data_IF_953598302485
#
_entry.id   IF_953598302485
#
_cell.length_a   1.000
_cell.length_b   1.000
_cell.length_c   1.000
_cell.angle_alpha   90.00
_cell.angle_beta   90.00
_cell.angle_gamma   90.00
#
_symmetry.space_group_name_H-M   'P 1'
#
loop_
_entity.id
_entity.type
_entity.pdbx_description
1 polymer ?
#
# COMPACT_ATOMS: atom_id res chain seq x y z
N UNK A 1 -5.36 39.81 8.54
CA UNK A 1 -5.94 38.59 9.31
C UNK A 1 -6.82 38.57 8.13
N UNK A 2 -6.75 37.44 7.94
CA UNK A 2 -5.94 35.98 7.69
C UNK A 2 -6.06 35.68 6.49
N UNK A 3 -4.84 35.19 5.55
CA UNK A 3 -5.15 34.66 4.12
C UNK A 3 -4.24 33.12 4.57
N UNK A 4 -4.67 32.23 5.18
CA UNK A 4 -3.92 31.28 5.11
C UNK A 4 -5.74 29.70 5.59
N UNK A 5 -6.45 29.94 4.57
CA UNK A 5 -7.24 29.11 4.64
C UNK A 5 -7.52 28.49 3.50
N UNK A 6 -6.83 28.88 2.01
CA UNK A 6 -7.70 28.58 0.49
C UNK A 6 -6.15 27.07 0.46
N UNK A 7 -5.40 26.87 1.09
CA UNK A 7 -4.25 25.88 0.25
C UNK A 7 -4.76 24.43 0.84
N UNK A 8 -5.47 24.57 2.17
CA UNK A 8 -5.30 23.20 2.57
C UNK A 8 -6.75 22.73 2.32
N UNK A 9 -7.87 23.64 2.27
CA UNK A 9 -9.32 23.32 1.44
C UNK A 9 -8.93 22.73 -0.24
N UNK A 10 -7.88 23.36 -0.64
CA UNK A 10 -7.91 23.18 -2.67
C UNK A 10 -7.13 21.57 -2.32
N UNK A 11 -6.12 21.40 -1.62
CA UNK A 11 -5.26 20.16 -1.80
C UNK A 11 -6.58 18.82 -0.67
N UNK A 12 -7.26 19.43 -0.23
CA UNK A 12 -8.29 18.32 0.16
C UNK A 12 -9.40 18.00 -0.26
N UNK A 13 -9.90 19.16 -1.14
CA UNK A 13 -10.99 19.17 -2.15
C UNK A 13 -10.19 18.16 -3.76
N UNK A 14 -8.67 18.55 -3.85
CA UNK A 14 -8.23 17.79 -4.72
C UNK A 14 -8.13 16.16 -4.89
N UNK A 15 -8.14 15.54 -3.28
CA UNK A 15 -8.43 14.41 -2.96
C UNK A 15 -9.14 13.53 -2.35
N UNK A 16 -10.39 14.70 -2.23
CA UNK A 16 -11.49 14.01 -2.22
C UNK A 16 -12.35 13.87 -3.85
N UNK A 17 -12.13 14.69 -4.85
CA UNK A 17 -12.58 14.32 -5.72
C UNK A 17 -12.13 13.52 -7.21
N UNK A 18 -10.70 12.73 -6.32
CA UNK A 18 -10.27 11.01 -7.20
C UNK A 18 -10.16 10.22 -6.13
N UNK A 19 -11.14 10.23 -4.74
CA UNK A 19 -10.66 9.58 -3.65
C UNK A 19 -12.02 8.50 -3.50
N UNK A 20 -12.76 8.41 -3.89
CA UNK A 20 -14.22 7.66 -3.70
C UNK A 20 -13.97 6.27 -4.19
N UNK A 21 -14.25 5.43 -3.34
CA UNK A 21 -14.07 4.35 -3.98
C UNK A 21 -14.80 3.19 -2.53
N UNK A 22 -16.45 2.45 -3.09
CA UNK A 22 -16.50 1.83 -1.69
C UNK A 22 -15.70 0.60 -0.73
N UNK A 23 -14.84 0.13 -1.49
CA UNK A 23 -13.87 -0.49 -0.71
C UNK A 23 -12.41 0.28 -0.13
N UNK A 24 -12.43 1.79 -0.53
CA UNK A 24 -10.74 2.76 -0.57
C UNK A 24 -10.93 3.54 0.82
N UNK A 25 -11.34 3.42 2.20
CA UNK A 25 -11.46 4.38 2.82
C UNK A 25 -9.91 5.28 3.32
N UNK A 26 -10.44 6.93 2.82
CA UNK A 26 -9.04 7.71 3.12
C UNK A 26 -8.83 8.12 4.31
N UNK A 27 -8.05 7.69 5.13
CA UNK A 27 -7.61 7.48 6.83
C UNK A 27 -6.41 8.80 6.69
N UNK A 28 -5.94 9.62 7.16
CA UNK A 28 -4.83 10.60 7.36
C UNK A 28 -4.18 10.91 6.19
N UNK A 29 -4.62 10.97 4.99
CA UNK A 29 -4.15 10.93 3.54
C UNK A 29 -3.22 9.76 3.24
N UNK A 30 -4.17 8.43 3.53
CA UNK A 30 -3.95 7.71 2.42
C UNK A 30 -5.02 6.45 2.22
N UNK A 31 -5.03 5.60 1.63
CA UNK A 31 -6.45 4.75 1.53
C UNK A 31 -6.01 3.98 2.19
N UNK A 32 -6.95 2.74 2.97
CA UNK A 32 -6.98 1.99 3.57
C UNK A 32 -7.98 1.11 2.83
N UNK A 33 -7.73 -0.13 2.48
CA UNK A 33 -8.37 -0.73 0.87
C UNK A 33 -9.25 -2.07 2.52
N UNK A 34 -10.57 -1.95 2.31
CA UNK A 34 -10.70 -3.48 3.03
C UNK A 34 -12.26 -4.04 2.33
N UNK A 35 -12.78 -4.85 2.05
CA UNK A 35 -13.97 -5.12 1.22
C UNK A 35 -14.78 -5.69 1.96
N UNK A 36 -15.54 -5.26 2.39
CA UNK A 36 -17.02 -5.57 3.33
C UNK A 36 -16.14 -5.55 4.57
N UNK A 37 -16.48 -6.74 5.69
CA UNK A 37 -16.00 -7.17 6.80
C UNK A 37 -14.90 -8.23 6.71
N UNK A 38 -14.19 -8.56 5.38
CA UNK A 38 -12.89 -9.18 5.18
C UNK A 38 -11.72 -8.23 6.15
N UNK A 39 -10.69 -8.94 6.53
CA UNK A 39 -9.48 -8.11 6.91
C UNK A 39 -8.68 -7.10 6.03
N UNK A 40 -8.12 -6.71 6.61
CA UNK A 40 -7.70 -5.41 5.67
C UNK A 40 -6.52 -5.86 4.80
N UNK A 41 -7.06 -5.61 3.01
CA UNK A 41 -5.80 -5.64 1.98
C UNK A 41 -4.77 -5.21 2.16
N UNK A 42 -4.47 -3.64 2.37
CA UNK A 42 -3.33 -3.24 2.72
C UNK A 42 -3.72 -1.35 2.11
N UNK A 43 -2.53 -0.82 1.91
CA UNK A 43 -3.05 0.61 2.05
C UNK A 43 -2.36 1.64 0.60
N UNK A 44 -3.31 2.50 0.08
CA UNK A 44 -2.62 2.78 -0.57
C UNK A 44 -1.93 4.40 -0.81
N UNK A 45 -1.36 4.95 -0.91
CA UNK A 45 -0.59 6.25 -0.81
C UNK A 45 -0.43 6.51 -2.42
N UNK A 46 -1.21 8.12 -2.50
CA UNK A 46 -0.91 8.78 -3.85
C UNK A 46 0.65 9.25 -3.46
N UNK A 47 1.19 9.26 -4.77
CA UNK A 47 2.22 9.69 -5.05
C UNK A 47 2.63 10.55 -6.05
N UNK A 48 3.67 11.89 -6.10
CA UNK A 48 4.00 12.52 -7.17
C UNK A 48 5.41 13.00 -7.11
N UNK A 49 6.09 12.45 -8.26
CA UNK A 49 7.88 12.54 -8.24
C UNK A 49 7.84 13.86 -8.46
N UNK A 50 7.31 14.82 -9.50
CA UNK A 50 7.69 16.36 -9.27
C UNK A 50 6.15 16.97 -10.11
N UNK A 51 6.49 18.13 -9.44
CA UNK A 51 5.38 19.29 -9.38
C UNK A 51 4.91 19.60 -11.17
N UNK A 52 4.20 18.52 -11.57
CA UNK A 52 3.36 18.70 -13.10
C UNK A 52 3.22 17.25 -13.40
N UNK A 53 3.84 16.35 -12.63
CA UNK A 53 2.98 14.61 -13.15
C UNK A 53 1.98 14.59 -12.93
N UNK A 54 1.66 13.61 -13.34
CA UNK A 54 0.35 12.89 -12.97
C UNK A 54 0.47 11.94 -11.39
N UNK A 55 -0.63 12.02 -11.03
CA UNK A 55 -0.41 11.14 -9.55
C UNK A 55 -0.31 9.94 -9.96
N UNK A 56 0.60 9.38 -8.77
CA UNK A 56 0.64 7.49 -8.95
C UNK A 56 0.07 6.85 -7.63
N UNK A 57 -0.01 5.91 -7.63
CA UNK A 57 -0.98 5.42 -6.29
C UNK A 57 -0.28 4.40 -5.72
N UNK A 58 0.86 4.39 -4.94
CA UNK A 58 1.83 3.51 -4.23
C UNK A 58 0.90 2.04 -3.52
N UNK A 59 0.97 0.99 -3.75
CA UNK A 59 0.34 -0.08 -2.78
C UNK A 59 1.14 -0.88 -1.99
N UNK A 60 0.61 -0.65 -0.46
CA UNK A 60 1.68 -1.42 0.65
C UNK A 60 0.83 -2.27 1.24
N UNK A 61 1.43 -3.78 1.53
CA UNK A 61 0.50 -4.28 2.36
C UNK A 61 0.10 -4.09 3.84
N UNK A 62 -1.04 -5.00 4.37
CA UNK A 62 -1.07 -4.84 5.49
C UNK A 62 0.10 -5.45 6.43
N UNK A 63 1.13 -5.24 6.60
CA UNK A 63 2.41 -6.00 6.90
C UNK A 63 4.08 -4.52 7.33
N UNK A 64 4.67 -5.20 7.94
CA UNK A 64 5.76 -4.19 8.33
C UNK A 64 6.47 -5.01 8.39
N UNK A 65 7.71 -4.76 7.98
CA UNK A 65 9.18 -5.27 7.90
C UNK A 65 9.82 -4.97 9.33
N UNK A 66 10.93 -5.81 9.70
CA UNK A 66 11.52 -5.97 11.31
C UNK A 66 11.81 -4.22 11.68
N UNK A 67 11.92 -3.31 11.12
CA UNK A 67 12.44 -1.82 10.92
C UNK A 67 10.90 -0.92 11.29
N UNK A 68 9.79 -1.72 11.55
CA UNK A 68 8.23 -1.49 11.59
C UNK A 68 7.67 -0.64 10.29
N UNK A 69 8.72 -0.78 8.60
CA UNK A 69 8.31 -0.13 7.82
C UNK A 69 6.94 -0.77 7.39
N UNK A 70 6.10 -0.04 6.23
CA UNK A 70 5.54 -0.19 5.63
C UNK A 70 6.08 -1.06 4.39
N UNK A 71 5.43 -2.33 4.14
CA UNK A 71 5.72 -3.42 2.99
C UNK A 71 5.38 -2.76 1.46
N UNK A 72 6.53 -1.99 1.00
CA UNK A 72 5.46 -1.44 -0.38
C UNK A 72 5.47 -2.91 -1.16
N UNK A 73 4.30 -2.55 -2.31
CA UNK A 73 4.39 -4.05 -3.08
C UNK A 73 4.68 -3.48 -4.59
N UNK A 74 4.10 -2.43 -5.27
CA UNK A 74 3.66 -2.19 -6.62
C UNK A 74 3.23 -0.62 -6.73
N UNK A 75 3.35 0.05 -7.78
CA UNK A 75 2.63 1.24 -8.31
C UNK A 75 1.58 1.07 -9.44
N UNK A 76 0.38 2.10 -8.91
CA UNK A 76 -0.49 1.71 -10.03
C UNK A 76 -0.79 2.91 -10.58
N UNK A 77 -1.09 3.53 -12.04
CA UNK A 77 -1.77 4.68 -12.50
C UNK A 77 -3.11 5.40 -11.85
N UNK A 78 -3.78 4.33 -11.33
CA UNK A 78 -5.10 5.13 -10.48
C UNK A 78 -5.09 4.43 -9.06
N UNK A 79 -6.23 4.91 -8.14
CA UNK A 79 -6.73 4.55 -7.10
C UNK A 79 -7.50 3.31 -7.95
N UNK A 80 -8.29 3.50 -8.64
CA UNK A 80 -8.92 2.35 -9.01
C UNK A 80 -8.53 0.80 -9.17
N UNK A 81 -7.39 1.30 -9.94
CA UNK A 81 -6.99 0.24 -10.71
C UNK A 81 -5.84 -0.48 -9.71
N UNK A 82 -5.53 0.29 -8.69
CA UNK A 82 -4.84 0.04 -6.80
C UNK A 82 -5.81 -0.59 -6.50
N UNK A 83 -7.17 -0.31 -6.51
CA UNK A 83 -8.09 -1.11 -5.71
C UNK A 83 -8.76 -2.78 -6.49
N UNK A 84 -8.51 -2.78 -7.63
CA UNK A 84 -8.74 -3.72 -8.58
C UNK A 84 -7.96 -4.49 -8.40
N UNK A 85 -6.62 -4.60 -8.48
CA UNK A 85 -6.00 -5.57 -8.03
C UNK A 85 -5.13 -5.96 -6.99
N UNK A 86 -5.79 -4.91 -5.43
CA UNK A 86 -5.56 -6.04 -4.80
C UNK A 86 -6.84 -6.75 -4.15
N UNK A 87 -8.19 -6.45 -4.85
CA UNK A 87 -9.26 -7.40 -4.24
C UNK A 87 -9.07 -8.51 -5.51
N UNK A 88 -8.94 -8.65 -6.29
CA UNK A 88 -8.34 -9.53 -7.14
C UNK A 88 -7.02 -10.84 -6.20
N UNK A 89 -5.86 -9.89 -5.78
CA UNK A 89 -4.99 -10.75 -5.23
C UNK A 89 -5.21 -10.65 -3.78
N UNK A 90 -6.52 -10.54 -3.00
CA UNK A 90 -7.03 -10.66 -1.66
C UNK A 90 -5.99 -11.41 -0.89
N UNK A 91 -6.33 -12.70 -1.41
CA UNK A 91 -6.16 -14.08 -0.28
C UNK A 91 -5.00 -14.24 -0.26
N UNK A 92 -3.83 -13.71 -1.29
CA UNK A 92 -2.19 -14.04 -0.92
C UNK A 92 -1.71 -12.67 -0.26
N UNK A 93 -2.61 -11.86 -0.30
CA UNK A 93 -2.37 -10.02 0.33
C UNK A 93 -2.66 -10.29 2.04
N UNK A 94 -3.69 -11.26 2.37
CA UNK A 94 -4.03 -11.82 3.82
C UNK A 94 -3.71 -12.84 3.97
N UNK A 95 -2.97 -13.73 3.17
CA UNK A 95 -1.76 -15.05 3.63
C UNK A 95 -0.43 -14.52 3.99
N UNK A 96 0.10 -13.34 3.15
CA UNK A 96 0.96 -12.38 3.54
C UNK A 96 1.34 -11.74 4.41
N UNK A 97 0.42 -11.01 5.06
CA UNK A 97 -0.16 -10.29 6.62
C UNK A 97 0.13 -10.94 7.87
N UNK A 98 -0.69 -12.36 7.76
CA UNK A 98 -0.55 -13.63 8.54
C UNK A 98 0.79 -14.06 8.53
N UNK A 99 1.16 -14.43 7.88
CA UNK A 99 2.86 -14.48 7.63
C UNK A 99 3.97 -13.55 8.31
N UNK A 100 3.56 -12.68 7.92
CA UNK A 100 4.70 -11.41 8.59
C UNK A 100 4.50 -11.23 10.15
N UNK A 101 3.28 -11.49 10.35
CA UNK A 101 3.03 -11.23 11.87
C UNK A 101 3.38 -12.33 12.99
N UNK A 102 3.45 -13.21 12.32
CA UNK A 102 4.30 -14.33 12.68
C UNK A 102 5.40 -14.56 12.72
N UNK A 103 5.93 -14.17 12.04
CA UNK A 103 7.82 -13.92 11.94
C UNK A 103 8.12 -12.45 13.34
N UNK A 104 7.18 -11.62 13.02
CA UNK A 104 7.59 -10.59 13.61
C UNK A 104 7.61 -11.03 15.21
N UNK A 105 6.23 -12.24 15.63
CA UNK A 105 6.09 -12.57 17.06
C UNK A 105 7.06 -13.37 17.43
N UNK A 106 8.30 -14.22 16.32
CA UNK A 106 9.11 -15.60 17.03
C UNK A 106 10.00 -14.85 17.37
N UNK A 107 10.83 -13.95 17.55
CA UNK A 107 11.58 -13.26 17.90
C UNK A 107 12.37 -13.20 19.02
N UNK A 108 13.15 -14.03 19.55
CA UNK A 108 14.41 -14.11 20.55
C UNK A 108 15.44 -13.35 20.12
N UNK A 109 16.57 -13.27 20.93
CA UNK A 109 17.76 -12.76 19.94
C UNK A 109 18.35 -13.30 18.81
N UNK A 110 18.16 -13.35 18.05
CA UNK A 110 19.26 -14.35 17.30
C UNK A 110 19.80 -13.07 15.94
N UNK A 111 20.79 -12.96 16.06
CA UNK A 111 21.17 -11.97 14.48
C UNK A 111 21.48 -12.82 13.47
N UNK A 112 20.72 -12.21 12.75
CA UNK A 112 20.89 -11.64 11.16
C UNK A 112 20.25 -10.76 11.05
N UNK A 113 21.10 -9.46 9.82
CA UNK A 113 20.96 -8.47 10.04
C UNK A 113 19.70 -7.62 9.38
N UNK A 114 19.12 -6.65 9.75
CA UNK A 114 17.88 -6.09 9.52
C UNK A 114 17.83 -5.88 8.04
N UNK A 115 18.88 -5.71 7.38
CA UNK A 115 19.14 -5.78 5.75
C UNK A 115 18.66 -6.53 5.08
N UNK A 116 19.10 -7.80 5.38
CA UNK A 116 18.73 -9.17 4.58
C UNK A 116 17.35 -9.51 4.55
N UNK A 117 16.61 -9.45 5.76
CA UNK A 117 15.44 -9.53 5.83
C UNK A 117 14.45 -8.41 4.96
N UNK A 118 14.41 -6.99 5.09
CA UNK A 118 14.00 -6.16 4.64
C UNK A 118 14.16 -6.61 2.80
N UNK A 119 15.81 -6.80 2.50
CA UNK A 119 15.51 -7.49 1.14
C UNK A 119 14.39 -8.35 0.23
N UNK A 120 14.45 -9.50 1.08
CA UNK A 120 13.64 -10.80 1.69
C UNK A 120 12.01 -10.68 1.60
N UNK A 121 11.46 -9.30 2.49
CA UNK A 121 10.28 -9.07 2.02
C UNK A 121 9.84 -8.38 0.83
N UNK A 122 10.60 -7.34 0.63
CA UNK A 122 10.82 -6.59 -0.59
C UNK A 122 10.70 -7.15 -1.75
N UNK A 123 11.45 -8.32 -2.26
CA UNK A 123 11.61 -9.75 -3.09
C UNK A 123 10.26 -10.48 -3.36
N UNK A 124 9.84 -11.11 -2.05
CA UNK A 124 8.51 -11.35 -1.99
C UNK A 124 7.61 -10.47 -2.23
N UNK A 125 6.89 -9.59 -2.00
CA UNK A 125 6.08 -8.37 -2.60
C UNK A 125 6.65 -8.31 -4.10
N UNK A 126 7.86 -7.83 -4.43
CA UNK A 126 7.79 -7.81 -6.23
C UNK A 126 7.10 -8.86 -6.73
N UNK A 127 7.41 -10.25 -6.20
CA UNK A 127 7.02 -11.52 -6.91
C UNK A 127 5.62 -11.82 -7.13
N UNK A 128 4.75 -11.14 -5.88
CA UNK A 128 3.41 -10.82 -5.39
C UNK A 128 2.58 -10.12 -6.44
N UNK A 129 4.08 -8.31 -7.25
CA UNK A 129 3.41 -7.53 -7.95
C UNK A 129 4.09 -7.94 -9.48
N UNK A 130 4.45 -9.18 -9.67
CA UNK A 130 4.99 -9.81 -11.12
C UNK A 130 4.42 -10.43 -11.45
N UNK A 131 3.26 -11.76 -11.10
CA UNK A 131 2.94 -12.48 -11.62
C UNK A 131 1.76 -12.70 -12.70
N UNK A 132 1.66 -11.31 -13.02
CA UNK A 132 0.85 -11.05 -14.22
C UNK A 132 1.39 -10.24 -15.71
N UNK A 133 2.94 -10.49 -15.80
CA UNK A 133 3.52 -10.04 -17.34
C UNK A 133 4.15 -11.14 -18.08
N UNK A 134 3.70 -12.66 -17.77
CA UNK A 134 4.12 -13.77 -18.11
C UNK A 134 2.80 -14.73 -18.56
N UNK A 135 1.70 -14.53 -18.92
CA UNK A 135 0.81 -15.60 -19.43
C UNK A 135 -0.73 -14.86 -20.12
N UNK A 136 -0.65 -13.75 -21.34
CA UNK A 136 -1.42 -13.67 -22.73
C UNK A 136 -0.56 -13.84 -23.66
N UNK A 137 -0.40 -15.21 -23.70
CA UNK A 137 -0.28 -16.13 -25.02
C UNK A 137 -1.31 -16.60 -25.95
#
# INVERSE_FOLDING_TARGET
>A
MSKVKSKLDGIDSLVRSTGQHPWAHLQAGYWRIQVEDRPVLGYVIRHRAELGDPFTFDVYADARNDQGQRIWIRREPSLNTAVAWMVQHSAELIAFAARSRSRSGSRGPAETTAAEHASADVDQARELGHVERGQFG
#
